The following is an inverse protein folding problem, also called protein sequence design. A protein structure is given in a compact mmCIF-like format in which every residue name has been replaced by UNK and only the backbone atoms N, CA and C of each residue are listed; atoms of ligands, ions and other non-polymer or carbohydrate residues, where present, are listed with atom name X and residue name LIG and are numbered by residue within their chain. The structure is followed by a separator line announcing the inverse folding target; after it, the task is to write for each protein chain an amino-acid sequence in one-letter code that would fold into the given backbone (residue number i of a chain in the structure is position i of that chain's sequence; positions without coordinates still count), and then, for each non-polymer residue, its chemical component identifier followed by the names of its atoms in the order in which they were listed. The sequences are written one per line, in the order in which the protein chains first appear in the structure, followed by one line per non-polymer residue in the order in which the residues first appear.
data_IF_856166111849
#
_entry.id   IF_856166111849
#
_cell.length_a   1.000
_cell.length_b   1.000
_cell.length_c   1.000
_cell.angle_alpha   90.00
_cell.angle_beta   90.00
_cell.angle_gamma   90.00
#
_symmetry.space_group_name_H-M   'P 1'
#
loop_
_entity.id
_entity.type
_entity.pdbx_description
1 polymer ?
#
# COMPACT_ATOMS: atom_id res chain seq x y z
N UNK A 1 -11.57 28.64 -22.37
CA UNK A 1 -10.66 27.59 -22.18
C UNK A 1 -11.01 26.72 -21.18
N UNK A 2 -11.06 25.42 -21.57
CA UNK A 2 -11.94 24.36 -20.42
C UNK A 2 -10.74 24.12 -19.45
N UNK A 3 -11.49 24.67 -18.26
CA UNK A 3 -11.18 24.16 -16.87
C UNK A 3 -11.05 22.59 -16.53
N UNK A 4 -10.13 22.34 -15.78
CA UNK A 4 -9.81 20.98 -15.48
C UNK A 4 -10.65 19.92 -14.45
N UNK A 5 -11.38 19.31 -14.98
CA UNK A 5 -12.49 18.87 -13.52
C UNK A 5 -11.49 18.38 -12.63
N UNK A 6 -12.15 18.42 -11.47
CA UNK A 6 -11.09 17.70 -10.16
C UNK A 6 -11.26 16.30 -9.91
N UNK A 7 -11.76 15.73 -10.80
CA UNK A 7 -11.37 14.75 -11.13
C UNK A 7 -9.60 14.03 -11.81
N UNK A 8 -9.70 14.28 -12.79
CA UNK A 8 -8.30 14.97 -13.32
C UNK A 8 -7.05 15.43 -12.11
N UNK A 9 -7.11 16.11 -11.51
CA UNK A 9 -6.54 16.67 -10.97
C UNK A 9 -6.11 15.40 -9.00
N UNK A 10 -7.29 14.86 -9.25
CA UNK A 10 -7.29 13.52 -7.46
C UNK A 10 -6.48 12.25 -8.85
N UNK A 11 -6.49 11.74 -10.14
CA UNK A 11 -6.80 11.02 -10.96
C UNK A 11 -4.60 11.24 -11.09
N UNK A 12 -4.32 12.38 -11.26
CA UNK A 12 -2.61 12.44 -11.18
C UNK A 12 -2.27 12.65 -10.49
N UNK A 13 -2.62 13.03 -8.97
CA UNK A 13 -1.53 12.40 -7.46
C UNK A 13 -1.76 11.23 -7.49
N UNK A 14 -2.63 10.39 -7.46
CA UNK A 14 -2.68 9.15 -7.01
C UNK A 14 -1.99 8.34 -7.82
N UNK A 15 -1.61 8.54 -9.61
CA UNK A 15 -0.28 8.06 -10.46
C UNK A 15 0.72 7.96 -9.49
N UNK A 16 1.25 9.37 -9.36
CA UNK A 16 2.75 9.53 -9.06
C UNK A 16 3.11 8.74 -7.85
N UNK A 17 1.81 8.61 -7.18
CA UNK A 17 2.28 7.82 -5.97
C UNK A 17 2.22 6.31 -5.83
N UNK A 18 1.58 5.48 -7.21
CA UNK A 18 2.03 4.33 -7.72
C UNK A 18 3.21 4.09 -8.33
N UNK A 19 3.26 5.12 -8.86
CA UNK A 19 4.74 4.56 -9.72
C UNK A 19 6.11 4.97 -8.62
N UNK A 20 6.17 5.58 -7.66
CA UNK A 20 7.10 5.76 -6.89
C UNK A 20 7.12 4.01 -6.10
N UNK A 21 6.29 3.52 -5.51
CA UNK A 21 6.42 2.57 -5.19
C UNK A 21 6.36 1.09 -5.80
N UNK A 22 5.71 1.50 -7.45
CA UNK A 22 6.75 0.37 -8.12
C UNK A 22 7.75 0.18 -8.73
N UNK A 23 8.59 1.19 -8.82
CA UNK A 23 9.83 1.54 -8.99
C UNK A 23 11.20 0.79 -8.39
N UNK A 24 10.64 1.12 -6.94
CA UNK A 24 11.52 0.14 -5.99
C UNK A 24 11.95 -1.15 -5.51
N UNK A 25 11.04 -2.26 -6.38
CA UNK A 25 10.62 -3.35 -6.29
C UNK A 25 10.84 -4.05 -7.24
N UNK A 26 11.35 -3.33 -8.62
CA UNK A 26 11.35 -4.19 -9.81
C UNK A 26 13.33 -4.10 -9.94
N UNK A 27 13.98 -3.88 -9.24
CA UNK A 27 15.70 -3.70 -9.04
C UNK A 27 16.56 -4.82 -8.94
N UNK A 28 15.60 -5.59 -8.23
CA UNK A 28 16.06 -7.25 -7.69
C UNK A 28 15.97 -8.27 -8.04
N UNK A 29 14.96 -8.69 -9.36
CA UNK A 29 14.38 -9.53 -10.06
C UNK A 29 15.67 -10.06 -11.23
N UNK A 30 16.68 -10.41 -11.24
CA UNK A 30 17.28 -10.58 -12.11
C UNK A 30 18.92 -11.45 -11.68
N UNK A 31 18.91 -12.22 -12.28
CA UNK A 31 20.34 -13.57 -12.13
C UNK A 31 20.63 -14.23 -10.81
N UNK A 32 19.80 -15.69 -10.38
CA UNK A 32 20.60 -16.36 -9.95
C UNK A 32 19.85 -17.85 -10.53
N UNK A 33 20.89 -18.58 -12.20
CA UNK A 33 20.63 -19.42 -12.51
C UNK A 33 21.46 -19.63 -13.05
N UNK A 34 22.77 -20.18 -12.97
CA UNK A 34 23.55 -20.78 -13.33
C UNK A 34 25.30 -20.00 -12.62
N UNK A 35 25.64 -21.18 -12.09
CA UNK A 35 26.77 -21.33 -11.77
C UNK A 35 27.47 -21.93 -10.41
N UNK A 36 26.85 -23.56 -11.11
CA UNK A 36 27.37 -24.19 -9.87
C UNK A 36 28.80 -25.03 -10.16
N UNK A 37 29.56 -25.00 -11.51
CA UNK A 37 30.69 -25.57 -11.76
C UNK A 37 31.76 -24.61 -12.29
N UNK A 38 32.51 -23.55 -11.78
CA UNK A 38 33.31 -23.32 -12.12
C UNK A 38 33.97 -22.04 -10.83
N UNK A 39 34.04 -22.29 -9.66
CA UNK A 39 35.02 -22.14 -8.73
C UNK A 39 35.57 -23.14 -7.32
N UNK A 40 36.16 -23.80 -8.44
CA UNK A 40 37.18 -24.52 -7.11
C UNK A 40 38.85 -23.78 -7.86
N UNK A 41 39.10 -22.73 -7.05
CA UNK A 41 40.58 -22.40 -7.54
C UNK A 41 41.08 -22.83 -6.02
N UNK A 42 41.88 -24.20 -6.87
CA UNK A 42 42.62 -24.77 -5.16
C UNK A 42 43.77 -23.99 -5.09
N UNK A 43 44.22 -22.55 -3.73
CA UNK A 43 44.49 -22.64 -3.13
C UNK A 43 45.15 -23.77 -2.40
N UNK A 44 46.50 -24.34 -2.80
CA UNK A 44 47.29 -25.03 -2.29
C UNK A 44 47.92 -24.04 -1.18
N UNK A 45 47.06 -23.82 0.10
CA UNK A 45 47.90 -23.19 1.16
C UNK A 45 48.97 -24.35 1.38
N UNK A 46 50.68 -24.50 1.44
CA UNK A 46 51.84 -25.21 2.14
C UNK A 46 51.22 -24.93 2.95
N UNK A 47 50.63 -26.10 3.86
CA UNK A 47 50.46 -25.66 5.39
C UNK A 47 52.00 -26.08 6.39
N UNK A 48 52.41 -24.96 6.80
CA UNK A 48 53.72 -24.58 7.45
C UNK A 48 53.44 -25.39 8.95
N UNK A 49 53.62 -26.87 8.52
CA UNK A 49 53.72 -27.76 9.87
C UNK A 49 54.37 -27.23 10.75
N UNK A 50 53.25 -26.74 11.95
CA UNK A 50 53.66 -26.55 13.64
C UNK A 50 52.37 -26.28 14.07
N UNK A 51 50.97 -26.91 14.28
CA UNK A 51 50.30 -26.57 15.39
C UNK A 51 50.36 -28.05 16.15
N UNK A 52 50.79 -28.11 17.00
CA UNK A 52 51.15 -29.30 18.08
C UNK A 52 49.52 -29.23 19.10
N UNK A 53 48.72 -29.90 18.60
CA UNK A 53 47.45 -30.11 19.49
C UNK A 53 47.17 -31.18 20.30
N UNK A 54 47.32 -31.22 21.61
CA UNK A 54 47.51 -32.46 22.26
C UNK A 54 46.15 -33.13 22.24
N UNK A 55 46.57 -34.66 21.73
CA UNK A 55 45.29 -35.20 21.58
C UNK A 55 44.88 -35.64 20.13
N UNK A 56 45.75 -34.72 19.37
CA UNK A 56 45.15 -35.18 17.83
C UNK A 56 46.71 -35.67 16.78
N UNK A 57 46.68 -37.16 16.38
CA UNK A 57 47.50 -37.28 15.96
C UNK A 57 47.23 -36.85 14.50
N UNK A 58 48.50 -36.39 13.96
CA UNK A 58 48.48 -36.01 12.63
C UNK A 58 48.94 -36.98 12.02
N UNK A 59 48.44 -37.82 11.42
CA UNK A 59 48.47 -38.73 10.48
C UNK A 59 49.23 -37.80 9.23
N UNK A 60 50.45 -38.02 8.86
CA UNK A 60 51.00 -38.12 7.64
C UNK A 60 49.83 -38.72 6.59
N UNK A 61 49.68 -38.32 5.25
CA UNK A 61 49.09 -38.57 4.38
C UNK A 61 50.40 -40.24 3.77
N UNK A 62 51.63 -40.40 3.87
CA UNK A 62 52.38 -41.64 4.04
C UNK A 62 52.07 -42.47 5.04
N UNK A 63 51.74 -42.18 5.95
CA UNK A 63 51.38 -42.78 6.93
C UNK A 63 50.15 -43.75 6.90
N UNK A 64 48.97 -43.04 6.00
CA UNK A 64 47.76 -43.59 6.12
C UNK A 64 48.34 -44.78 5.12
N UNK A 65 48.94 -45.27 4.08
CA UNK A 65 49.17 -46.63 2.81
C UNK A 65 49.71 -47.55 3.58
N UNK A 66 50.08 -47.31 5.17
CA UNK A 66 50.81 -48.23 5.83
C UNK A 66 50.04 -48.76 6.87
N UNK A 67 48.81 -48.39 7.11
CA UNK A 67 47.91 -48.28 7.63
C UNK A 67 46.56 -49.28 6.88
N UNK A 68 46.51 -49.22 5.98
CA UNK A 68 45.92 -49.45 5.12
C UNK A 68 45.94 -51.55 5.06
N UNK A 69 45.23 -52.11 5.17
CA UNK A 69 45.12 -53.44 4.45
C UNK A 69 46.13 -53.73 3.45
N UNK A 70 46.87 -54.28 3.61
CA UNK A 70 47.94 -54.53 1.81
C UNK A 70 47.00 -55.36 0.97
N UNK A 71 46.40 -54.88 -0.16
CA UNK A 71 45.74 -55.53 -0.91
C UNK A 71 46.90 -56.71 -1.55
N UNK A 72 46.34 -57.87 -1.71
CA UNK A 72 47.65 -58.63 -2.16
C UNK A 72 46.00 -59.22 -3.67
N UNK A 73 46.59 -58.63 -4.86
CA UNK A 73 45.20 -59.42 -6.05
C UNK A 73 45.32 -61.20 -5.78
N UNK A 74 46.71 -61.56 -5.88
CA UNK A 74 47.17 -62.94 -5.99
C UNK A 74 46.08 -63.88 -5.15
N UNK A 75 45.73 -63.17 -3.86
CA UNK A 75 44.91 -63.84 -2.57
C UNK A 75 43.07 -63.86 -3.11
N UNK A 76 43.05 -63.40 -3.58
CA UNK A 76 41.80 -63.48 -4.55
C UNK A 76 41.27 -63.83 -5.84
N UNK A 77 42.76 -64.18 -6.34
CA UNK A 77 42.70 -65.19 -7.67
C UNK A 77 41.85 -66.60 -7.72
N UNK A 78 40.72 -66.97 -8.37
CA UNK A 78 40.26 -67.81 -7.99
C UNK A 78 40.34 -69.12 -9.49
N UNK A 79 41.52 -69.64 -9.32
CA UNK A 79 41.93 -70.39 -10.69
C UNK A 79 41.08 -71.51 -10.83
N UNK A 80 39.92 -72.33 -9.75
CA UNK A 80 39.21 -73.46 -9.78
C UNK A 80 37.84 -72.42 -9.08
N UNK A 81 36.96 -72.01 -9.64
CA UNK A 81 35.52 -71.71 -9.45
C UNK A 81 34.99 -72.97 -8.52
N UNK A 82 34.80 -74.23 -8.76
CA UNK A 82 34.13 -74.93 -8.34
C UNK A 82 35.04 -75.33 -7.02
N UNK A 83 36.32 -74.99 -6.26
CA UNK A 83 36.72 -75.53 -5.93
C UNK A 83 37.79 -74.09 -4.81
N UNK A 84 37.74 -73.52 -4.41
CA UNK A 84 38.07 -72.11 -4.33
C UNK A 84 39.17 -72.94 -3.14
N UNK A 85 40.63 -72.34 -2.89
CA UNK A 85 41.25 -72.56 -1.92
C UNK A 85 41.20 -72.10 -0.87
N UNK A 86 41.26 -72.90 0.34
CA UNK A 86 40.89 -73.11 1.63
C UNK A 86 42.01 -71.75 2.17
N UNK A 87 42.58 -71.03 1.93
CA UNK A 87 43.28 -69.45 1.99
C UNK A 87 42.50 -68.64 1.80
N UNK A 88 41.64 -68.63 0.93
CA UNK A 88 40.94 -67.47 0.21
C UNK A 88 39.71 -67.23 1.92
N UNK A 89 40.34 -65.96 2.14
CA UNK A 89 38.83 -64.96 3.40
C UNK A 89 38.24 -65.47 3.14
N UNK A 90 36.92 -66.46 3.18
CA UNK A 90 35.27 -66.76 2.98
C UNK A 90 34.43 -65.87 4.09
N UNK A 91 33.89 -65.15 3.67
CA UNK A 91 32.83 -64.37 4.60
C UNK A 91 31.91 -65.45 5.21
N UNK A 92 32.03 -65.28 6.49
CA UNK A 92 31.26 -66.42 7.45
C UNK A 92 29.71 -66.08 7.30
N UNK A 93 28.68 -67.08 6.95
CA UNK A 93 27.22 -66.97 7.12
C UNK A 93 26.56 -65.78 8.04
N UNK A 94 27.09 -65.30 9.19
CA UNK A 94 26.85 -64.40 9.69
C UNK A 94 27.27 -62.81 9.83
N UNK A 95 28.81 -62.61 8.98
CA UNK A 95 28.53 -61.41 8.24
C UNK A 95 28.03 -61.43 6.90
N UNK A 96 27.82 -62.49 6.24
CA UNK A 96 27.16 -62.37 5.06
C UNK A 96 25.04 -62.14 5.27
N UNK A 97 25.07 -62.58 6.36
CA UNK A 97 23.57 -61.82 6.78
C UNK A 97 23.81 -60.49 7.47
N UNK A 98 24.89 -60.37 7.95
CA UNK A 98 24.95 -58.51 8.47
C UNK A 98 24.93 -57.53 7.71
N UNK A 99 25.88 -58.32 6.37
CA UNK A 99 25.90 -56.97 5.29
C UNK A 99 24.30 -56.90 4.57
N UNK A 100 23.86 -58.24 4.34
CA UNK A 100 22.26 -58.38 3.68
C UNK A 100 21.16 -57.03 4.66
N UNK A 101 21.69 -57.11 5.29
CA UNK A 101 20.58 -56.92 6.42
C UNK A 101 20.84 -54.95 6.31
N UNK A 102 22.48 -54.53 6.38
CA UNK A 102 22.46 -53.68 6.01
C UNK A 102 21.97 -52.85 5.24
N UNK A 103 22.06 -53.69 3.92
CA UNK A 103 22.03 -53.41 2.92
C UNK A 103 20.34 -52.92 2.50
N UNK A 104 19.60 -53.80 2.77
CA UNK A 104 18.17 -53.87 2.99
C UNK A 104 17.75 -52.91 3.71
N UNK A 105 18.64 -52.49 4.81
CA UNK A 105 18.08 -51.37 5.81
C UNK A 105 18.17 -49.81 5.31
N UNK A 106 19.66 -49.96 4.24
CA UNK A 106 19.89 -48.65 3.07
C UNK A 106 19.08 -48.78 1.94
N UNK A 107 18.94 -49.29 2.46
CA UNK A 107 17.29 -49.43 0.18
C UNK A 107 16.21 -48.82 0.70
N UNK A 108 15.54 -49.53 2.26
CA UNK A 108 14.32 -48.91 2.79
C UNK A 108 14.72 -47.70 3.17
N UNK A 109 15.53 -47.17 4.05
CA UNK A 109 15.43 -46.02 4.35
C UNK A 109 16.08 -45.05 3.01
N UNK A 110 15.96 -45.18 2.11
CA UNK A 110 16.41 -44.25 1.04
C UNK A 110 14.80 -44.04 0.33
N UNK A 111 14.36 -45.61 0.11
CA UNK A 111 13.01 -44.73 -0.22
C UNK A 111 12.03 -44.70 0.69
N UNK A 112 12.07 -44.93 2.05
CA UNK A 112 11.45 -43.54 3.23
C UNK A 112 11.50 -42.57 3.16
N UNK A 113 13.10 -41.95 2.43
CA UNK A 113 13.34 -40.44 2.54
C UNK A 113 12.90 -39.77 1.16
N UNK A 114 12.92 -40.89 0.19
CA UNK A 114 11.90 -39.95 -1.19
C UNK A 114 10.58 -39.90 -1.06
N UNK A 115 10.14 -40.74 -0.47
CA UNK A 115 8.28 -40.84 -0.21
C UNK A 115 8.79 -39.44 0.61
N UNK A 116 9.27 -39.56 1.75
CA UNK A 116 9.10 -38.34 2.78
C UNK A 116 9.42 -36.98 1.89
N UNK A 117 10.42 -36.76 1.03
CA UNK A 117 10.67 -35.51 0.18
C UNK A 117 9.40 -35.43 -0.79
N UNK A 118 8.72 -36.51 -1.62
CA UNK A 118 7.66 -36.02 -2.29
C UNK A 118 6.22 -35.75 -1.52
N UNK A 119 5.77 -36.52 -0.33
CA UNK A 119 5.20 -35.63 0.99
C UNK A 119 5.14 -34.35 1.21
N UNK A 120 6.61 -33.68 1.61
CA UNK A 120 6.99 -32.86 1.63
C UNK A 120 6.72 -31.94 1.09
N UNK A 121 7.05 -31.98 -0.22
CA UNK A 121 7.38 -31.06 -1.65
C UNK A 121 4.89 -30.75 -1.75
N UNK A 122 4.58 -32.03 -1.39
CA UNK A 122 3.24 -31.92 -1.93
C UNK A 122 2.01 -30.64 -0.93
N UNK A 123 3.08 -31.22 0.48
CA UNK A 123 2.04 -30.25 1.76
C UNK A 123 2.84 -28.86 1.30
N UNK A 124 3.63 -28.48 0.66
CA UNK A 124 4.81 -27.34 0.73
C UNK A 124 3.57 -26.60 -0.70
N UNK A 125 3.19 -27.18 -1.95
CA UNK A 125 2.12 -26.64 -2.40
C UNK A 125 0.83 -26.54 -2.00
N UNK A 126 0.40 -27.56 -0.46
CA UNK A 126 -0.35 -27.18 -0.15
C UNK A 126 -1.04 -25.80 0.71
N UNK A 127 0.23 -25.69 1.34
CA UNK A 127 0.37 -24.60 1.94
C UNK A 127 0.43 -23.30 1.53
N UNK A 128 1.21 -23.22 0.34
CA UNK A 128 1.16 -22.29 -0.35
C UNK A 128 -0.07 -21.78 -1.19
N UNK A 129 -1.35 -22.71 -1.57
CA UNK A 129 -2.22 -22.75 -1.94
C UNK A 129 -3.06 -22.08 -0.67
N UNK A 130 -2.91 -22.36 0.51
CA UNK A 130 -3.72 -21.54 1.33
C UNK A 130 -3.25 -20.17 1.86
N UNK A 131 -1.60 -19.82 1.54
CA UNK A 131 -1.44 -18.49 1.62
C UNK A 131 -1.70 -17.61 0.89
N UNK A 132 -2.05 -18.09 0.03
CA UNK A 132 -2.59 -17.49 -1.81
C UNK A 132 -4.12 -16.97 -1.23
N UNK A 133 -4.92 -18.49 -0.79
CA UNK A 133 -6.02 -18.04 -0.95
C UNK A 133 -5.69 -17.05 0.27
N UNK A 134 -5.75 -16.82 1.45
CA UNK A 134 -5.56 -16.15 2.57
C UNK A 134 -5.32 -14.47 2.24
N UNK A 135 -4.27 -14.59 1.42
CA UNK A 135 -3.78 -13.53 0.69
C UNK A 135 -4.96 -12.36 -0.11
N UNK A 136 -5.87 -13.65 -0.84
CA UNK A 136 -6.65 -12.88 -1.71
C UNK A 136 -8.03 -12.67 -0.99
N UNK A 137 -8.45 -13.06 0.68
CA UNK A 137 -9.21 -13.08 0.75
C UNK A 137 -9.02 -11.58 1.80
N UNK A 138 -7.74 -11.36 2.21
CA UNK A 138 -7.06 -10.11 2.64
C UNK A 138 -7.43 -8.72 1.77
N UNK A 139 -6.96 -9.02 0.42
CA UNK A 139 -7.25 -8.41 -0.72
C UNK A 139 -8.50 -8.32 -1.17
N UNK A 140 -9.88 -8.72 -0.98
CA UNK A 140 -11.38 -8.91 -1.08
C UNK A 140 -11.85 -8.18 -0.33
N UNK A 141 -11.81 -7.88 0.79
CA UNK A 141 -11.82 -7.55 2.30
C UNK A 141 -11.56 -6.16 2.69
N UNK A 142 -9.86 -6.11 1.94
CA UNK A 142 -9.93 -4.68 1.83
C UNK A 142 -10.67 -4.08 0.87
N UNK A 143 -10.70 -4.30 -0.28
CA UNK A 143 -11.73 -3.72 -1.44
C UNK A 143 -13.39 -3.51 -0.97
N UNK A 144 -13.51 -4.32 -0.42
CA UNK A 144 -15.22 -4.06 0.59
C UNK A 144 -15.18 -3.03 1.55
N UNK A 145 -14.09 -2.76 2.17
CA UNK A 145 -13.71 -1.82 2.81
C UNK A 145 -13.69 -0.36 2.35
N UNK A 146 -13.02 -0.47 1.23
CA UNK A 146 -12.59 1.22 0.68
C UNK A 146 -14.19 1.26 -0.58
N UNK A 147 -15.05 0.54 -1.00
CA UNK A 147 -16.16 0.67 -1.65
C UNK A 147 -17.61 1.44 -0.12
N UNK A 148 -17.07 0.52 0.83
CA UNK A 148 -17.84 1.35 2.12
C UNK A 148 -17.23 2.36 2.62
N UNK A 149 -16.10 2.91 2.45
CA UNK A 149 -15.65 4.16 3.18
C UNK A 149 -16.00 4.99 1.74
N UNK A 150 -15.74 4.74 0.28
CA UNK A 150 -16.03 5.68 -0.71
C UNK A 150 -18.02 5.73 -0.92
N UNK A 151 -18.70 4.99 -0.26
CA UNK A 151 -20.05 5.42 0.07
C UNK A 151 -20.99 6.23 0.93
N UNK A 152 -19.99 6.18 2.10
CA UNK A 152 -19.66 7.12 3.80
C UNK A 152 -19.51 8.43 2.94
N UNK A 153 -18.32 8.33 2.01
CA UNK A 153 -18.16 9.73 1.39
C UNK A 153 -19.25 10.49 0.89
N UNK A 154 -19.42 9.54 -0.39
CA UNK A 154 -20.72 10.15 -1.16
C UNK A 154 -21.69 10.50 -0.76
N UNK A 155 -22.11 9.93 0.81
CA UNK A 155 -23.44 10.54 1.28
C UNK A 155 -23.06 11.48 2.45
N UNK A 156 -22.06 11.56 3.16
CA UNK A 156 -21.48 12.94 3.19
C UNK A 156 -21.67 14.47 2.31
N UNK A 157 -20.70 13.64 1.21
CA UNK A 157 -21.03 14.79 0.25
C UNK A 157 -22.31 15.18 -0.42
N UNK A 158 -23.41 14.40 -0.49
CA UNK A 158 -24.73 14.71 -0.51
C UNK A 158 -25.56 15.54 0.26
N UNK A 159 -25.61 15.13 1.58
CA UNK A 159 -25.93 15.94 3.10
C UNK A 159 -25.36 17.42 2.76
N UNK A 160 -24.23 17.47 2.84
CA UNK A 160 -23.46 18.74 2.71
C UNK A 160 -23.84 19.63 1.57
N UNK A 161 -24.06 19.36 0.54
CA UNK A 161 -24.60 19.96 -0.65
C UNK A 161 -25.93 19.96 -0.72
N UNK A 162 -27.08 19.03 0.06
CA UNK A 162 -28.36 19.59 0.67
C UNK A 162 -28.34 21.19 1.68
N UNK A 163 -27.31 20.83 2.53
CA UNK A 163 -27.04 21.93 3.57
C UNK A 163 -26.78 23.34 2.95
N UNK A 164 -25.71 23.39 1.91
CA UNK A 164 -25.18 24.18 0.65
C UNK A 164 -26.42 25.05 0.23
N UNK A 165 -27.23 23.83 -0.18
CA UNK A 165 -28.76 24.68 -0.81
C UNK A 165 -29.44 25.28 0.03
N UNK A 166 -29.61 25.03 1.27
CA UNK A 166 -31.35 25.48 1.92
C UNK A 166 -30.06 26.66 2.85
N UNK A 167 -29.09 26.96 2.92
CA UNK A 167 -27.97 27.95 3.05
C UNK A 167 -28.52 29.08 2.02
N UNK A 168 -28.08 28.76 0.79
CA UNK A 168 -27.99 29.65 -0.83
C UNK A 168 -29.83 30.17 -0.69
N UNK A 169 -30.82 29.17 -0.23
CA UNK A 169 -32.11 29.57 -0.77
C UNK A 169 -32.47 30.49 0.42
N UNK A 170 -32.00 30.39 1.70
CA UNK A 170 -32.16 30.99 2.36
C UNK A 170 -31.40 32.91 2.18
N UNK A 171 -30.26 32.89 2.04
CA UNK A 171 -29.58 34.08 1.66
C UNK A 171 -30.35 34.71 0.57
N UNK A 172 -30.94 33.80 -0.24
CA UNK A 172 -31.88 34.74 -1.55
C UNK A 172 -32.75 35.07 -1.05
N UNK A 173 -33.78 34.46 -0.50
CA UNK A 173 -35.17 34.98 0.40
C UNK A 173 -34.46 36.39 1.54
N UNK A 174 -33.35 36.38 1.95
CA UNK A 174 -32.85 37.19 2.88
C UNK A 174 -32.98 38.62 1.79
N UNK A 175 -32.32 38.45 0.53
CA UNK A 175 -31.37 39.36 -0.15
C UNK A 175 -33.03 40.15 -1.06
N UNK A 176 -33.59 38.84 -1.15
CA UNK A 176 -35.20 39.76 -1.87
C UNK A 176 -35.92 40.52 -1.38
N UNK A 177 -36.01 39.57 0.13
CA UNK A 177 -36.51 40.74 1.32
C UNK A 177 -36.19 42.16 1.22
N UNK A 178 -34.94 41.99 1.43
CA UNK A 178 -34.44 43.71 1.72
C UNK A 178 -34.60 44.46 0.52
N UNK A 179 -33.99 43.79 -0.83
CA UNK A 179 -34.43 44.59 -2.06
C UNK A 179 -36.34 45.31 -2.26
N UNK A 180 -37.33 44.12 -1.30
CA UNK A 180 -38.62 44.56 -1.31
C UNK A 180 -38.85 45.74 -0.47
N UNK A 181 -38.26 45.16 1.33
CA UNK A 181 -38.00 46.63 2.01
C UNK A 181 -37.33 47.75 1.38
N UNK A 182 -36.33 47.79 0.66
CA UNK A 182 -35.62 48.91 0.30
C UNK A 182 -36.59 50.38 -0.56
N UNK A 183 -37.69 49.34 -1.77
CA UNK A 183 -38.51 49.89 -2.41
C UNK A 183 -39.24 50.57 -1.70
N UNK A 184 -40.30 50.08 -0.97
CA UNK A 184 -40.92 50.52 0.21
C UNK A 184 -40.61 51.38 1.29
N UNK A 185 -39.58 51.16 1.69
CA UNK A 185 -39.02 52.60 2.51
C UNK A 185 -38.85 53.58 1.40
N UNK A 186 -38.44 53.47 0.34
CA UNK A 186 -38.06 54.76 -0.83
C UNK A 186 -39.38 55.53 -0.91
N UNK A 187 -40.13 54.50 -1.09
CA UNK A 187 -41.46 55.05 -1.94
C UNK A 187 -42.02 56.06 -0.32
N UNK A 188 -42.04 55.56 0.76
CA UNK A 188 -42.34 56.06 2.13
C UNK A 188 -41.97 57.05 2.22
N UNK A 189 -40.30 57.45 1.54
CA UNK A 189 -39.40 58.53 2.04
C UNK A 189 -40.31 59.56 1.19
N UNK A 190 -40.14 59.61 -0.03
CA UNK A 190 -40.53 59.90 -0.95
C UNK A 190 -42.04 60.74 -0.68
N UNK A 191 -43.09 60.12 -0.04
CA UNK A 191 -44.30 60.48 -0.10
C UNK A 191 -44.32 61.74 1.10
N UNK A 192 -43.51 61.20 1.89
CA UNK A 192 -43.09 62.41 3.32
C UNK A 192 -42.41 63.48 3.15
N UNK A 193 -41.80 63.33 1.57
CA UNK A 193 -40.96 64.54 1.06
C UNK A 193 -41.79 65.34 0.42
N UNK A 194 -42.68 64.89 -0.35
CA UNK A 194 -44.14 65.58 -0.74
C UNK A 194 -44.92 66.42 0.03
N UNK A 195 -44.90 65.44 1.05
CA UNK A 195 -46.25 66.13 2.28
C UNK A 195 -45.16 67.65 2.53
N UNK A 196 -44.12 67.51 3.28
CA UNK A 196 -43.24 68.25 3.59
C UNK A 196 -43.07 69.50 2.30
N UNK A 197 -43.30 69.52 1.60
CA UNK A 197 -43.26 69.88 0.19
C UNK A 197 -44.69 70.91 -0.11
N UNK A 198 -45.63 70.11 0.26
CA UNK A 198 -46.75 71.01 0.45
C UNK A 198 -46.96 71.59 1.36
N UNK A 199 -46.90 71.23 2.93
CA UNK A 199 -46.59 72.14 3.80
C UNK A 199 -45.99 73.28 3.77
N UNK A 200 -44.99 73.21 3.24
CA UNK A 200 -44.02 74.43 3.14
C UNK A 200 -44.58 75.44 2.11
N UNK A 201 -45.25 75.08 0.71
CA UNK A 201 -45.92 76.03 0.27
C UNK A 201 -47.21 76.65 0.87
N UNK A 202 -47.97 75.93 1.78
CA UNK A 202 -48.96 76.46 2.11
C UNK A 202 -48.41 77.40 3.45
N UNK A 203 -47.00 77.33 3.83
CA UNK A 203 -46.95 78.18 5.31
C UNK A 203 -46.16 79.49 4.13
N UNK A 204 -45.76 79.18 3.22
CA UNK A 204 -45.15 80.33 1.92
C UNK A 204 -46.59 80.99 1.78
N UNK A 205 -47.75 80.85 1.29
CA UNK A 205 -48.84 81.38 0.89
C UNK A 205 -49.70 81.84 2.10
N UNK A 206 -49.42 81.34 3.07
CA UNK A 206 -50.16 82.04 4.33
C UNK A 206 -48.92 82.72 4.73
N UNK A 207 -47.91 82.98 4.09
CA UNK A 207 -47.27 84.58 4.77
C UNK A 207 -46.91 85.66 3.67
N UNK A 208 -47.59 85.04 2.65
CA UNK A 208 -47.86 86.02 1.99
C UNK A 208 -49.28 86.95 2.04
N UNK A 209 -50.12 85.82 2.21
CA UNK A 209 -51.14 86.44 2.55
C UNK A 209 -51.09 87.47 3.35
N UNK A 210 -50.37 87.09 4.87
CA UNK A 210 -50.35 87.91 5.70
C UNK A 210 -49.58 88.77 5.43
N UNK A 211 -48.25 89.03 4.40
CA UNK A 211 -47.86 90.15 4.00
C UNK A 211 -48.62 91.40 3.56
N UNK A 212 -49.66 90.47 2.50
CA UNK A 212 -50.10 91.19 1.65
C UNK A 212 -51.66 91.85 2.66
N UNK A 213 -51.96 91.21 4.25
CA UNK A 213 -53.16 91.68 4.63
C UNK A 213 -51.87 93.02 5.62
N UNK A 214 -50.97 92.79 6.00
CA UNK A 214 -50.22 94.00 6.95
C UNK A 214 -49.81 95.07 5.35
N UNK A 215 -49.90 94.77 4.28
CA UNK A 215 -49.57 95.97 3.40
C UNK A 215 -50.66 96.93 3.39
N UNK A 216 -52.28 96.04 3.11
CA UNK A 216 -53.13 97.07 3.29
C UNK A 216 -53.43 97.51 4.49
N UNK A 217 -53.40 96.97 5.37
CA UNK A 217 -52.95 97.74 6.82
C UNK A 217 -52.09 99.03 6.95
N UNK A 218 -50.68 98.91 6.25
CA UNK A 218 -50.49 100.06 6.31
C UNK A 218 -50.68 101.38 5.37
N UNK A 219 -51.47 100.69 4.08
CA UNK A 219 -51.99 101.55 3.23
C UNK A 219 -53.53 102.80 3.96
N UNK A 220 -53.91 101.97 5.06
CA UNK A 220 -54.82 102.58 5.65
C UNK A 220 -54.74 103.21 6.95
N UNK A 221 -53.34 103.32 7.09
CA UNK A 221 -52.46 103.67 8.76
C UNK A 221 -52.01 105.07 7.99
N UNK A 222 -51.71 104.83 6.71
CA UNK A 222 -51.04 106.21 6.06
C UNK A 222 -52.44 107.64 5.84
N UNK A 223 -52.05 108.57 5.98
CA UNK A 223 -53.17 109.53 6.13
C UNK A 223 -52.79 109.76 4.61
N UNK A 224 -53.99 110.13 3.62
CA UNK A 224 -53.80 111.01 2.47
C UNK A 224 -53.88 112.25 2.86
N UNK A 225 -52.37 112.99 2.51
CA UNK A 225 -52.55 114.12 2.13
C UNK A 225 -52.81 114.54 0.34
#
# INVERSE_FOLDING_TARGET
MPRPSLSQNASQRRGKSLAKKTVGAAKSATKTASNLADKVKTTVQKATSDVNIPTLNFTSPSEVEGQLPQFNPQEYQVSDPLNPPKTMPQVTQSQFVSASRIYDGGMRALQLTGKAFDLTTQRFVVEGKKAKAFGAGVQAATAFEKVKGDLTDYQIQLENNQQKGIELGTAKLRTTTAEQIAVETEKELNEKLELAQAGAELATLQTQEKQTKLAEFRLLLTPQV
#
